data_IF_426966283439
#
_entry.id   IF_426966283439
#
_cell.length_a   1.000
_cell.length_b   1.000
_cell.length_c   1.000
_cell.angle_alpha   90.00
_cell.angle_beta   90.00
_cell.angle_gamma   90.00
#
_symmetry.space_group_name_H-M   'P 1'
#
loop_
_entity.id
_entity.type
_entity.pdbx_description
1 polymer ?
#
# COMPACT_ATOMS: atom_id res chain seq x y z
N UNK A 1 -59.28 23.30 15.08
CA UNK A 1 -58.12 23.59 13.76
C UNK A 1 -57.53 23.39 14.33
N UNK A 2 -56.32 22.21 14.18
CA UNK A 2 -55.31 21.94 15.38
C UNK A 2 -54.23 22.07 14.32
N UNK A 3 -53.21 23.43 14.31
CA UNK A 3 -52.37 23.66 13.82
C UNK A 3 -50.90 22.99 13.88
N UNK A 4 -50.86 21.46 13.28
CA UNK A 4 -49.96 20.58 13.56
C UNK A 4 -48.58 21.21 13.16
N UNK A 5 -47.61 21.85 13.71
CA UNK A 5 -46.11 22.41 13.76
C UNK A 5 -45.22 21.05 13.25
N UNK A 6 -45.67 20.56 11.67
CA UNK A 6 -44.30 19.79 11.59
C UNK A 6 -43.47 20.25 11.61
N UNK A 7 -42.10 20.19 12.15
CA UNK A 7 -41.07 20.32 12.35
C UNK A 7 -40.40 19.82 11.64
N UNK A 8 -39.88 20.55 10.15
CA UNK A 8 -38.76 20.22 9.22
C UNK A 8 -37.74 19.53 9.46
N UNK A 9 -37.66 19.97 10.83
CA UNK A 9 -35.97 19.29 11.30
C UNK A 9 -35.66 18.47 11.58
N UNK A 10 -36.33 17.46 11.53
CA UNK A 10 -36.26 16.16 12.32
C UNK A 10 -35.64 15.24 11.18
N UNK A 11 -35.91 15.70 9.89
CA UNK A 11 -34.89 14.39 8.89
C UNK A 11 -33.42 15.51 8.63
N UNK A 12 -33.07 16.05 8.97
CA UNK A 12 -31.77 16.65 8.85
C UNK A 12 -30.90 15.64 9.73
N UNK A 13 -30.49 13.99 9.33
CA UNK A 13 -29.49 13.63 9.72
C UNK A 13 -28.51 14.21 9.59
N UNK A 14 -28.15 14.62 11.10
CA UNK A 14 -26.26 15.17 11.35
C UNK A 14 -25.73 14.70 10.28
N UNK A 15 -25.07 14.98 9.06
CA UNK A 15 -24.09 14.74 8.17
C UNK A 15 -22.95 14.49 9.02
N UNK A 16 -22.32 13.81 9.89
CA UNK A 16 -21.12 13.74 10.49
C UNK A 16 -19.92 14.48 9.83
N UNK A 17 -19.82 15.38 9.47
CA UNK A 17 -18.19 16.12 8.61
C UNK A 17 -17.59 14.81 8.53
N UNK A 18 -16.70 14.76 7.78
CA UNK A 18 -15.45 13.96 7.90
C UNK A 18 -14.94 14.80 8.45
N UNK A 19 -13.87 14.42 8.90
CA UNK A 19 -12.72 15.57 9.66
C UNK A 19 -11.19 15.66 8.42
N UNK A 20 -11.09 16.85 8.28
CA UNK A 20 -10.52 16.72 6.78
C UNK A 20 -9.09 16.38 6.58
N UNK A 21 -8.84 16.04 7.52
CA UNK A 21 -7.21 15.22 7.88
C UNK A 21 -7.72 13.62 7.68
N UNK A 22 -9.00 13.31 7.76
CA UNK A 22 -9.32 11.66 7.53
C UNK A 22 -9.79 11.83 6.03
N UNK A 23 -10.12 12.70 5.52
CA UNK A 23 -10.50 12.66 3.99
C UNK A 23 -9.60 13.19 3.12
N UNK A 24 -8.25 13.84 3.41
CA UNK A 24 -6.81 14.12 2.75
C UNK A 24 -6.42 11.99 2.41
N UNK A 25 -6.14 11.71 3.95
CA UNK A 25 -5.83 10.87 3.96
C UNK A 25 -6.45 9.44 3.13
N UNK A 26 -7.66 9.55 2.66
CA UNK A 26 -8.37 8.62 2.42
C UNK A 26 -8.66 8.97 1.14
N UNK A 27 -8.57 10.17 0.32
CA UNK A 27 -7.94 10.58 -0.89
C UNK A 27 -6.38 10.14 -1.28
N UNK A 28 -5.35 10.20 -0.04
CA UNK A 28 -4.15 9.56 -1.14
C UNK A 28 -3.84 8.14 -0.66
N UNK A 29 -4.46 7.39 0.14
CA UNK A 29 -4.63 6.13 -0.08
C UNK A 29 -6.06 5.58 -1.36
N UNK A 30 -6.21 6.15 -1.82
CA UNK A 30 -7.37 6.21 -3.17
C UNK A 30 -6.18 6.30 -4.35
N UNK A 31 -5.47 7.40 -3.78
CA UNK A 31 -4.39 7.46 -5.17
C UNK A 31 -3.52 6.32 -4.98
N UNK A 32 -2.90 6.08 -3.95
CA UNK A 32 -1.80 5.03 -3.70
C UNK A 32 -2.57 3.48 -4.46
N UNK A 33 -3.72 3.09 -4.03
CA UNK A 33 -4.57 1.70 -4.56
C UNK A 33 -4.27 2.13 -6.05
N UNK A 34 -5.01 2.66 -6.82
CA UNK A 34 -5.28 3.71 -8.36
C UNK A 34 -3.98 3.29 -9.09
N UNK A 35 -2.45 3.46 -8.13
CA UNK A 35 -0.88 3.15 -8.94
C UNK A 35 -0.98 1.95 -8.20
N UNK A 36 -1.03 1.47 -7.63
CA UNK A 36 -0.85 -0.04 -7.53
C UNK A 36 -1.29 -0.99 -8.68
N UNK A 37 -2.96 -0.90 -8.72
CA UNK A 37 -3.81 -1.41 -9.53
C UNK A 37 -3.17 -1.22 -11.00
N UNK A 38 -2.76 0.01 -10.96
CA UNK A 38 -1.77 0.39 -12.65
C UNK A 38 -0.87 -0.50 -12.90
N UNK A 39 0.28 -0.55 -12.00
CA UNK A 39 1.42 -1.33 -11.82
C UNK A 39 1.11 -2.71 -11.72
N UNK A 40 0.44 -3.48 -11.13
CA UNK A 40 -0.50 -4.79 -11.15
C UNK A 40 -0.90 -4.76 -12.93
N UNK A 41 -1.50 -4.05 -13.46
CA UNK A 41 -2.12 -4.34 -14.70
C UNK A 41 -0.86 -4.14 -15.90
N UNK A 42 0.03 -3.35 -15.44
CA UNK A 42 1.26 -3.20 -16.64
C UNK A 42 2.27 -4.17 -16.66
N UNK A 43 2.10 -5.08 -15.23
CA UNK A 43 3.45 -6.27 -15.03
C UNK A 43 2.26 -7.67 -15.71
N UNK A 44 1.16 -7.63 -15.97
CA UNK A 44 0.37 -8.15 -16.57
C UNK A 44 0.56 -8.01 -18.23
N UNK A 45 0.45 -7.10 -18.25
CA UNK A 45 0.52 -6.43 -19.85
C UNK A 45 1.95 -6.86 -21.14
N UNK A 46 2.56 -6.04 -19.99
CA UNK A 46 4.35 -6.01 -20.11
C UNK A 46 4.84 -7.23 -20.72
N UNK A 47 5.69 -7.32 -21.71
CA UNK A 47 6.27 -8.81 -22.15
C UNK A 47 7.59 -8.37 -21.15
N UNK A 48 7.19 -10.01 -20.60
CA UNK A 48 8.48 -10.74 -19.94
C UNK A 48 9.86 -10.40 -20.50
N UNK A 49 10.13 -8.94 -20.30
CA UNK A 49 12.18 -8.67 -20.44
C UNK A 49 12.81 -9.04 -19.30
N UNK A 50 12.58 -10.12 -18.70
CA UNK A 50 13.71 -10.91 -17.68
C UNK A 50 15.15 -10.59 -17.77
N UNK A 51 15.20 -10.88 -19.49
CA UNK A 51 16.26 -10.89 -19.81
C UNK A 51 17.18 -10.07 -19.98
N UNK A 52 16.61 -9.14 -20.38
CA UNK A 52 16.79 -7.60 -20.78
C UNK A 52 17.73 -6.81 -19.63
N UNK A 53 16.57 -6.63 -18.25
CA UNK A 53 16.63 -6.20 -17.26
C UNK A 53 17.97 -6.99 -16.55
N UNK A 54 17.63 -8.55 -16.83
CA UNK A 54 19.12 -9.19 -16.10
C UNK A 54 19.97 -8.50 -16.38
N UNK A 55 20.26 -8.79 -17.89
CA UNK A 55 21.48 -8.22 -18.74
C UNK A 55 22.13 -7.12 -18.16
N UNK A 56 21.46 -5.75 -18.07
CA UNK A 56 20.89 -4.43 -17.47
C UNK A 56 21.32 -4.54 -16.10
N UNK A 57 21.56 -5.51 -15.40
CA UNK A 57 21.77 -5.55 -14.08
C UNK A 57 23.66 -5.95 -14.45
N UNK A 58 23.48 -6.84 -15.00
CA UNK A 58 24.92 -7.78 -15.02
C UNK A 58 25.60 -6.51 -15.44
N UNK A 59 25.64 -6.09 -16.38
CA UNK A 59 26.15 -4.60 -16.82
C UNK A 59 26.70 -3.90 -15.88
N UNK A 60 25.53 -3.66 -15.15
CA UNK A 60 25.76 -2.87 -13.83
C UNK A 60 27.00 -3.55 -12.85
N UNK A 61 26.99 -4.47 -12.90
CA UNK A 61 28.06 -5.12 -11.64
C UNK A 61 29.18 -4.87 -12.72
N UNK A 62 29.34 -5.32 -14.04
CA UNK A 62 30.77 -5.12 -14.66
C UNK A 62 30.88 -3.90 -14.46
N UNK A 63 30.26 -2.64 -14.84
CA UNK A 63 30.79 -1.18 -14.77
C UNK A 63 31.04 -0.65 -13.51
N UNK A 64 30.48 -1.47 -12.46
CA UNK A 64 30.96 -0.68 -11.58
C UNK A 64 32.11 0.15 -11.09
N UNK A 65 32.24 1.43 -10.73
CA UNK A 65 33.49 1.77 -10.32
C UNK A 65 33.86 1.61 -8.99
N UNK A 66 33.63 0.88 -7.86
CA UNK A 66 33.37 0.99 -6.76
C UNK A 66 33.08 -0.63 -6.45
N UNK A 67 33.44 -0.97 -5.32
CA UNK A 67 32.59 -2.07 -4.48
C UNK A 67 31.60 -1.76 -3.72
N UNK A 68 31.37 -0.60 -3.23
CA UNK A 68 29.90 -0.30 -3.23
C UNK A 68 28.65 -0.40 -3.89
N UNK A 69 29.62 0.46 -4.68
CA UNK A 69 27.99 -0.16 -6.27
C UNK A 69 27.98 -1.25 -6.73
N UNK A 70 28.94 -2.01 -6.80
CA UNK A 70 29.27 -3.21 -7.11
C UNK A 70 28.04 -4.04 -6.26
N UNK A 71 28.51 -3.76 -4.91
CA UNK A 71 27.69 -4.58 -3.82
C UNK A 71 25.91 -4.49 -4.09
N UNK A 72 25.85 -3.11 -4.49
CA UNK A 72 24.50 -2.29 -4.48
C UNK A 72 23.88 -3.13 -5.93
N UNK A 73 24.43 -2.99 -6.80
CA UNK A 73 24.24 -3.67 -7.98
C UNK A 73 23.53 -5.25 -8.05
N UNK A 74 24.71 -6.26 -7.54
CA UNK A 74 24.43 -7.37 -7.36
C UNK A 74 23.33 -7.41 -6.45
N UNK A 75 23.34 -6.52 -5.12
CA UNK A 75 21.95 -7.13 -4.48
C UNK A 75 20.61 -6.81 -5.12
N UNK A 76 20.30 -6.29 -6.24
CA UNK A 76 19.38 -5.31 -6.70
C UNK A 76 19.02 -6.79 -7.48
N UNK A 77 19.97 -7.55 -8.36
CA UNK A 77 19.89 -8.63 -8.96
C UNK A 77 19.25 -9.81 -8.56
N UNK A 78 19.87 -9.93 -7.23
CA UNK A 78 19.45 -10.88 -6.22
C UNK A 78 17.69 -10.90 -5.74
N UNK A 79 17.21 -9.56 -5.26
CA UNK A 79 16.16 -9.38 -5.07
C UNK A 79 15.33 -9.28 -6.74
N UNK A 80 15.89 -8.65 -7.97
CA UNK A 80 15.07 -9.25 -8.94
C UNK A 80 15.20 -10.27 -9.21
N UNK A 81 15.65 -11.57 -8.99
CA UNK A 81 15.55 -12.69 -9.08
C UNK A 81 14.67 -13.50 -8.41
N UNK A 82 14.26 -13.03 -7.24
CA UNK A 82 13.50 -13.21 -5.89
C UNK A 82 12.07 -12.55 -6.73
N UNK A 83 11.66 -11.86 -6.98
CA UNK A 83 10.84 -11.07 -7.16
C UNK A 83 10.19 -11.64 -8.59
N UNK A 84 10.78 -11.84 -9.10
CA UNK A 84 10.22 -12.47 -10.37
C UNK A 84 10.12 -14.21 -10.20
N UNK A 85 10.79 -14.64 -9.39
CA UNK A 85 10.01 -16.44 -8.97
C UNK A 85 9.06 -16.11 -8.39
N UNK A 86 8.78 -15.08 -7.30
CA UNK A 86 7.43 -15.24 -6.53
C UNK A 86 6.51 -14.43 -6.98
N UNK A 87 6.89 -13.92 -8.66
CA UNK A 87 6.26 -12.42 -9.29
C UNK A 87 4.11 -13.35 -8.94
N UNK A 88 4.02 -13.75 -9.15
CA UNK A 88 2.91 -14.06 -8.93
C UNK A 88 1.94 -14.53 -8.38
N UNK A 89 2.69 -14.71 -6.68
CA UNK A 89 2.43 -14.69 -5.53
C UNK A 89 2.35 -13.37 -5.22
N UNK A 90 3.32 -12.71 -4.95
CA UNK A 90 3.28 -11.13 -4.70
C UNK A 90 2.43 -10.50 -5.55
N UNK A 91 1.98 -10.30 -6.45
CA UNK A 91 0.68 -9.90 -7.49
C UNK A 91 -1.03 -9.98 -6.69
N UNK A 92 -0.53 -11.60 -6.34
CA UNK A 92 -1.77 -12.17 -6.28
C UNK A 92 -2.07 -11.56 -4.34
N UNK A 93 -1.43 -11.52 -3.44
CA UNK A 93 -0.97 -10.62 -2.55
C UNK A 93 -0.87 -8.98 -2.45
N UNK A 94 -0.08 -8.50 -3.23
CA UNK A 94 -0.84 -6.54 -3.77
C UNK A 94 -1.92 -6.33 -3.96
N UNK A 95 -2.96 -7.25 -4.67
CA UNK A 95 -3.90 -6.99 -5.39
C UNK A 95 -4.88 -7.45 -4.13
N UNK A 96 -4.83 -8.25 -3.35
CA UNK A 96 -5.93 -9.06 -2.54
C UNK A 96 -5.57 -7.50 -1.15
N UNK A 97 -4.43 -7.31 -0.84
CA UNK A 97 -4.05 -6.29 0.23
C UNK A 97 -4.47 -4.88 -0.24
N UNK A 98 -4.28 -4.46 -1.66
CA UNK A 98 -4.75 -3.01 -2.20
C UNK A 98 -6.09 -3.00 -2.11
N UNK A 99 -6.51 -4.28 -2.13
CA UNK A 99 -8.60 -4.09 -1.94
C UNK A 99 -8.77 -4.12 -0.90
N UNK A 100 -7.92 -4.90 0.54
CA UNK A 100 -8.45 -4.44 1.78
C UNK A 100 -8.03 -2.98 2.09
N UNK A 101 -7.45 -2.72 1.66
CA UNK A 101 -6.69 -1.20 2.05
C UNK A 101 -7.78 0.14 1.46
N UNK A 102 -8.32 -0.37 0.41
CA UNK A 102 -9.66 0.39 -0.62
C UNK A 102 -10.96 -0.05 0.51
N UNK A 103 -11.12 -0.91 0.89
CA UNK A 103 -11.91 -1.45 1.10
C UNK A 103 -12.06 -0.51 2.63
N UNK A 104 -11.19 -0.87 3.77
CA UNK A 104 -10.73 0.39 4.60
C UNK A 104 -11.25 0.99 4.69
N UNK A 105 -10.52 2.29 3.81
CA UNK A 105 -10.35 3.54 3.42
C UNK A 105 -12.18 4.14 2.92
N UNK A 106 -12.52 3.02 2.81
CA UNK A 106 -14.14 3.50 2.15
C UNK A 106 -15.01 3.30 3.65
N UNK A 107 -14.61 2.43 4.04
CA UNK A 107 -15.31 1.89 5.40
C UNK A 107 -14.93 3.20 6.43
N UNK A 108 -13.80 3.33 6.27
CA UNK A 108 -13.18 4.98 7.21
C UNK A 108 -14.03 6.00 6.98
N UNK A 109 -14.24 6.11 5.55
CA UNK A 109 -15.18 7.60 5.12
C UNK A 109 -16.33 7.33 5.69
N UNK A 110 -17.16 5.93 6.14
CA UNK A 110 -18.42 6.44 6.64
C UNK A 110 -18.57 6.45 8.05
N UNK A 111 -16.73 6.72 8.75
CA UNK A 111 -16.68 6.49 9.95
C UNK A 111 -16.82 5.43 10.50
N UNK A 112 -16.91 3.80 10.42
CA UNK A 112 -16.63 2.67 10.68
C UNK A 112 -15.05 2.07 11.46
N UNK A 113 -15.50 1.75 12.53
CA UNK A 113 -14.02 1.42 13.23
C UNK A 113 -13.41 0.41 12.74
N UNK A 114 -14.81 -0.54 11.77
CA UNK A 114 -13.86 -1.78 11.31
C UNK A 114 -13.13 -1.52 10.09
N UNK A 115 -13.08 -0.63 9.40
CA UNK A 115 -12.44 -0.22 8.18
C UNK A 115 -10.48 0.31 8.85
N UNK A 116 -10.55 1.02 10.03
CA UNK A 116 -9.08 1.14 10.18
C UNK A 116 -8.73 -0.79 10.61
N UNK A 117 -8.86 -1.95 11.01
CA UNK A 117 -8.64 -2.56 11.63
C UNK A 117 -8.38 -3.43 9.84
N UNK A 118 -8.71 -3.68 9.23
CA UNK A 118 -8.63 -3.97 7.73
C UNK A 118 -7.94 -3.55 6.96
N UNK A 119 -8.01 -1.94 7.09
CA UNK A 119 -6.77 -1.39 6.57
C UNK A 119 -5.40 -1.29 7.38
N UNK A 120 -5.25 -1.48 8.30
CA UNK A 120 -4.15 -2.25 9.07
C UNK A 120 -3.88 -3.48 8.76
N UNK A 121 -4.44 -4.30 8.64
CA UNK A 121 -4.27 -5.42 7.90
C UNK A 121 -3.68 -5.61 6.25
N UNK A 122 -4.71 -4.99 5.28
CA UNK A 122 -4.44 -4.58 4.20
C UNK A 122 -2.59 -3.98 3.93
N UNK A 123 -2.38 -2.95 4.77
CA UNK A 123 -1.07 -2.55 5.02
C UNK A 123 0.16 -3.45 5.34
N UNK A 124 -0.27 -3.91 6.38
CA UNK A 124 0.79 -5.18 6.93
C UNK A 124 1.27 -6.42 6.62
N UNK A 125 -0.13 -6.98 5.97
CA UNK A 125 0.32 -8.45 5.01
C UNK A 125 0.80 -8.60 4.05
N UNK A 126 1.14 -7.10 3.37
CA UNK A 126 2.53 -7.21 1.94
C UNK A 126 3.58 -7.47 2.49
N UNK A 127 4.00 -6.52 3.39
CA UNK A 127 5.24 -6.13 4.17
C UNK A 127 5.86 -7.88 4.58
N UNK A 128 5.07 -8.26 5.63
CA UNK A 128 4.97 -9.70 5.99
C UNK A 128 5.24 -10.54 5.27
N UNK A 129 4.59 -10.48 3.82
CA UNK A 129 5.29 -11.34 2.60
C UNK A 129 6.03 -10.92 1.96
N UNK A 130 6.36 -10.10 1.54
CA UNK A 130 7.64 -9.45 1.12
C UNK A 130 8.58 -9.41 1.89
N UNK A 131 8.92 -9.50 3.17
CA UNK A 131 10.03 -10.28 4.17
C UNK A 131 10.40 -11.38 4.33
N UNK A 132 9.42 -12.29 3.61
CA UNK A 132 9.26 -13.82 4.12
C UNK A 132 10.15 -14.22 2.61
N UNK A 133 9.46 -13.22 1.52
CA UNK A 133 9.93 -14.05 0.07
C UNK A 133 11.54 -13.34 -0.13
N UNK A 134 11.58 -12.01 0.14
CA UNK A 134 13.14 -11.23 -0.20
C UNK A 134 13.85 -11.88 0.89
N UNK A 135 14.03 -11.90 2.20
CA UNK A 135 14.66 -11.89 3.24
C UNK A 135 15.34 -10.82 3.63
N UNK A 136 16.38 -10.84 4.71
CA UNK A 136 16.89 -10.03 5.11
C UNK A 136 18.67 -10.15 4.82
N UNK A 137 18.75 -11.16 3.47
CA UNK A 137 20.21 -10.81 2.69
C UNK A 137 20.35 -10.04 1.72
N UNK A 138 19.81 -9.40 1.51
CA UNK A 138 20.44 -8.67 0.45
C UNK A 138 20.17 -6.96 1.06
N UNK A 139 21.22 -6.21 0.22
CA UNK A 139 21.56 -4.54 0.73
C UNK A 139 20.00 -3.96 0.30
N UNK A 140 19.88 -4.43 -0.81
CA UNK A 140 18.72 -3.55 -1.37
C UNK A 140 17.05 -4.33 -1.00
N UNK A 141 17.36 -5.53 -0.67
CA UNK A 141 15.88 -5.82 0.13
C UNK A 141 15.78 -5.21 1.20
N UNK A 142 16.60 -4.83 1.88
CA UNK A 142 16.60 -4.51 3.31
C UNK A 142 15.86 -3.06 3.59
N UNK A 143 16.59 -1.94 2.38
CA UNK A 143 16.59 -0.89 2.22
C UNK A 143 15.05 -0.81 1.97
N UNK A 144 14.30 -1.36 1.01
CA UNK A 144 13.26 -1.27 0.54
C UNK A 144 11.81 -1.80 1.53
N UNK A 145 12.54 -2.71 1.88
CA UNK A 145 11.76 -3.47 3.34
C UNK A 145 11.52 -1.86 4.87
N UNK A 146 12.68 -1.60 4.87
CA UNK A 146 12.74 -0.15 5.70
C UNK A 146 11.39 0.59 5.47
N UNK A 147 12.31 1.53 4.34
CA UNK A 147 11.41 2.53 3.92
C UNK A 147 9.76 2.42 3.74
N UNK A 148 9.08 1.01 2.90
CA UNK A 148 8.50 0.38 3.28
C UNK A 148 7.88 0.03 4.25
N UNK A 149 8.36 -0.24 5.31
CA UNK A 149 7.70 -0.35 6.86
C UNK A 149 7.52 1.04 7.54
N UNK A 150 8.64 2.18 7.46
CA UNK A 150 7.87 3.12 7.62
C UNK A 150 6.93 3.95 6.98
N UNK A 151 6.97 3.93 6.04
CA UNK A 151 5.59 4.47 5.44
C UNK A 151 4.29 3.69 5.70
N UNK A 152 4.37 2.54 6.07
CA UNK A 152 3.03 1.79 6.74
C UNK A 152 3.00 2.15 8.12
N UNK A 153 3.78 2.28 8.60
CA UNK A 153 3.74 2.56 10.17
C UNK A 153 3.42 3.89 10.15
N UNK A 154 3.95 4.92 9.11
CA UNK A 154 3.58 6.34 9.38
C UNK A 154 2.02 6.30 9.27
N UNK A 155 1.59 5.76 8.34
CA UNK A 155 -0.50 5.46 7.98
C UNK A 155 -0.90 5.35 9.14
N UNK A 156 -0.37 4.28 9.32
CA UNK A 156 -1.38 3.20 10.19
C UNK A 156 -1.43 4.45 11.72
N UNK A 157 -0.24 4.93 12.12
CA UNK A 157 -0.37 6.02 13.06
C UNK A 157 -1.34 7.09 12.86
N UNK A 158 -1.21 7.87 11.69
CA UNK A 158 -1.99 9.04 11.45
C UNK A 158 -3.31 8.71 11.11
N UNK A 159 -3.94 7.18 10.48
CA UNK A 159 -5.36 7.03 10.60
C UNK A 159 -5.35 6.51 11.94
N UNK A 160 -4.96 6.24 12.83
CA UNK A 160 -4.72 5.70 14.11
C UNK A 160 -5.12 7.20 14.96
N UNK A 161 -4.97 8.14 15.14
CA UNK A 161 -5.15 9.71 15.36
C UNK A 161 -6.36 9.78 15.04
N UNK A 162 -6.81 9.60 14.16
CA UNK A 162 -8.42 9.65 13.60
C UNK A 162 -9.54 8.72 14.29
N UNK A 163 -8.95 7.63 14.99
CA UNK A 163 -10.04 6.21 15.24
C UNK A 163 -10.87 7.03 16.42
N UNK A 164 -10.69 8.11 16.61
CA UNK A 164 -11.81 8.62 17.76
C UNK A 164 -13.06 9.50 16.63
N UNK A 165 -12.72 9.80 16.01
CA UNK A 165 -14.18 10.34 15.32
C UNK A 165 -14.89 9.52 14.42
N UNK A 166 -14.14 7.93 14.47
CA UNK A 166 -14.81 6.79 13.88
C UNK A 166 -15.95 6.36 15.09
N UNK A 167 -17.25 5.79 14.39
CA UNK A 167 -18.31 5.23 15.49
C UNK A 167 -18.78 3.84 14.74
N UNK A 168 -18.61 2.58 16.34
CA UNK A 168 -18.91 1.81 15.86
C UNK A 168 -18.65 0.68 14.21
#
# INVERSE_FOLDING_TARGET
MENRNQNPDLFVAERKELPGMLNVLTILTFIGCALSYMGALWSFVGKDNYDEQMRELEEAVDKAPNNTLRNIAESSMEMFQKTYEYRYLLLAVGLVCTTLCLIGAIQMRRLKKSGFTIYVIGELAPLAVSAAVIGFGSLMGEITLIISTVFAVLFVILYGTQRKYLVN
#
